data_IF_604651674375
#
_entry.id   IF_604651674375
#
_cell.length_a   1.000
_cell.length_b   1.000
_cell.length_c   1.000
_cell.angle_alpha   90.00
_cell.angle_beta   90.00
_cell.angle_gamma   90.00
#
_symmetry.space_group_name_H-M   'P 1'
#
loop_
_entity.id
_entity.type
_entity.pdbx_description
1 polymer ?
#
# COMPACT_ATOMS: atom_id res chain seq x y z
N UNK A 1 14.49 -10.98 10.60
CA UNK A 1 13.61 -10.72 10.44
C UNK A 1 12.83 -11.51 8.91
N UNK A 2 11.19 -10.93 8.73
CA UNK A 2 11.02 -11.56 6.94
C UNK A 2 10.40 -10.41 6.47
N UNK A 3 10.60 -10.09 5.00
CA UNK A 3 9.96 -9.20 4.27
C UNK A 3 8.72 -9.15 3.70
N UNK A 4 8.30 -8.34 3.79
CA UNK A 4 6.35 -8.10 3.49
C UNK A 4 6.62 -7.41 2.34
N UNK A 5 5.61 -7.78 1.22
CA UNK A 5 4.60 -6.55 0.06
C UNK A 5 3.47 -6.42 0.91
N UNK A 6 3.48 -5.01 1.19
CA UNK A 6 2.00 -4.73 1.44
C UNK A 6 1.46 -3.51 0.43
N UNK A 7 0.55 -3.79 -0.22
CA UNK A 7 -0.07 -3.12 -1.09
C UNK A 7 -1.57 -2.22 -0.46
N UNK A 8 -1.66 -1.16 -0.60
CA UNK A 8 -2.46 -0.52 -0.25
C UNK A 8 -3.76 0.06 -1.75
N UNK A 9 -5.07 0.18 -1.41
CA UNK A 9 -5.79 0.36 -2.91
C UNK A 9 -6.68 1.43 -2.09
N UNK A 10 -6.93 2.59 -2.96
CA UNK A 10 -8.58 3.36 -2.36
C UNK A 10 -8.93 3.86 -3.63
N UNK A 11 -10.16 4.32 -3.58
CA UNK A 11 -10.96 5.00 -4.81
C UNK A 11 -10.68 6.21 -4.13
N UNK A 12 -10.49 7.24 -4.87
CA UNK A 12 -10.12 8.81 -4.77
C UNK A 12 -11.52 9.50 -5.36
N UNK A 13 -11.68 10.93 -4.98
CA UNK A 13 -12.81 11.72 -5.27
C UNK A 13 -12.74 11.78 -6.63
N UNK A 14 -11.99 11.31 -7.60
CA UNK A 14 -11.99 11.68 -9.01
C UNK A 14 -12.61 9.97 -9.53
N UNK A 15 -12.86 9.26 -8.90
CA UNK A 15 -12.71 7.64 -9.01
C UNK A 15 -11.77 6.90 -9.48
N UNK A 16 -10.48 7.69 -9.77
CA UNK A 16 -9.48 7.01 -10.09
C UNK A 16 -9.08 6.12 -8.67
N UNK A 17 -8.44 5.52 -8.82
CA UNK A 17 -7.77 4.09 -7.87
C UNK A 17 -6.17 4.31 -7.57
N UNK A 18 -6.21 5.19 -6.76
CA UNK A 18 -5.06 5.23 -5.58
C UNK A 18 -4.41 3.75 -5.16
N UNK A 19 -3.17 3.87 -5.40
CA UNK A 19 -2.82 2.44 -5.46
C UNK A 19 -1.09 2.45 -4.64
N UNK A 20 -0.39 2.06 -3.75
CA UNK A 20 0.85 2.29 -3.36
C UNK A 20 1.10 0.79 -2.61
N UNK A 21 2.81 0.33 -2.56
CA UNK A 21 2.87 -0.59 -2.45
C UNK A 21 4.26 -0.27 -1.79
N UNK A 22 4.48 -1.14 -0.64
CA UNK A 22 5.36 -1.12 0.07
C UNK A 22 5.88 -2.33 0.91
N UNK A 23 7.35 -2.44 0.51
CA UNK A 23 8.13 -3.76 1.26
C UNK A 23 8.28 -3.24 2.94
N UNK A 24 8.18 -3.95 3.57
CA UNK A 24 8.43 -3.99 5.22
C UNK A 24 8.87 -5.16 5.68
N UNK A 25 9.89 -4.67 6.84
CA UNK A 25 10.53 -5.68 7.40
C UNK A 25 9.62 -5.95 8.67
N UNK A 26 9.24 -7.23 8.94
CA UNK A 26 8.76 -7.86 10.56
C UNK A 26 8.64 -8.87 10.97
N UNK A 27 8.72 -8.98 12.16
CA UNK A 27 8.69 -10.57 13.09
C UNK A 27 7.09 -11.61 12.01
N UNK A 28 6.21 -10.60 11.93
CA UNK A 28 5.00 -11.70 11.32
C UNK A 28 4.09 -10.50 10.14
N UNK A 29 3.70 -11.35 9.40
CA UNK A 29 2.51 -11.10 8.37
C UNK A 29 1.56 -9.55 9.61
N UNK A 30 1.02 -10.08 10.23
CA UNK A 30 0.13 -8.77 10.89
C UNK A 30 0.86 -7.81 11.52
N UNK A 31 1.96 -8.05 12.28
CA UNK A 31 3.08 -7.05 12.18
C UNK A 31 3.45 -5.95 11.26
N UNK A 32 3.87 -6.51 10.39
CA UNK A 32 3.83 -6.18 8.52
C UNK A 32 2.39 -5.09 8.32
N UNK A 33 1.27 -5.75 8.09
CA UNK A 33 0.20 -4.34 7.95
C UNK A 33 -0.16 -3.55 8.87
N UNK A 34 0.62 -4.19 10.37
CA UNK A 34 -0.07 -2.82 10.76
C UNK A 34 0.92 -1.48 10.43
N UNK A 35 2.76 -1.98 10.65
CA UNK A 35 3.54 -1.17 10.89
C UNK A 35 3.19 -0.61 9.19
N UNK A 36 3.04 -1.03 8.33
CA UNK A 36 2.65 -0.51 6.79
C UNK A 36 1.28 0.54 6.75
N UNK A 37 0.46 -0.09 7.42
CA UNK A 37 -1.02 0.62 7.01
C UNK A 37 -0.11 2.15 8.12
N UNK A 38 0.21 2.28 8.85
CA UNK A 38 0.46 3.00 9.99
C UNK A 38 1.05 4.29 9.58
N UNK A 39 2.14 3.77 8.40
CA UNK A 39 3.41 4.72 7.76
C UNK A 39 2.02 5.59 6.19
N UNK A 40 1.83 4.56 6.06
CA UNK A 40 0.65 4.64 5.10
C UNK A 40 -0.32 6.09 5.37
N UNK A 41 -1.03 5.56 5.86
CA UNK A 41 -2.40 6.63 6.70
C UNK A 41 -1.14 8.53 6.97
N UNK A 42 -0.30 7.94 8.02
CA UNK A 42 0.23 9.00 8.24
C UNK A 42 0.81 9.91 6.84
N UNK A 43 1.24 9.28 6.05
CA UNK A 43 1.61 10.36 4.93
C UNK A 43 0.31 10.66 3.60
N UNK A 44 -0.61 10.39 3.88
CA UNK A 44 -1.86 10.80 3.67
C UNK A 44 -2.08 12.02 3.91
N UNK A 45 -2.39 12.73 2.84
CA UNK A 45 -3.51 14.46 3.38
C UNK A 45 -4.59 14.67 3.38
N UNK A 46 -5.37 15.75 4.34
CA UNK A 46 -6.34 15.57 4.87
C UNK A 46 -7.64 15.41 3.63
N UNK A 47 -7.22 15.41 2.34
CA UNK A 47 -8.46 15.28 1.48
C UNK A 47 -8.72 12.85 1.50
N UNK A 48 -6.90 13.05 1.20
CA UNK A 48 -6.84 11.63 0.75
C UNK A 48 -7.31 10.51 1.79
N UNK A 49 -7.23 11.51 3.33
CA UNK A 49 -7.68 10.43 4.38
C UNK A 49 -9.21 10.59 4.26
N UNK A 50 -9.72 11.47 3.84
CA UNK A 50 -11.49 11.65 3.93
C UNK A 50 -11.89 10.48 2.80
N UNK A 51 -11.20 10.82 1.32
CA UNK A 51 -11.64 9.94 0.72
C UNK A 51 -11.54 8.21 1.07
N UNK A 52 -10.31 7.90 1.40
CA UNK A 52 -10.22 6.38 2.07
C UNK A 52 -10.76 6.32 3.00
N UNK A 53 -10.97 6.82 4.20
CA UNK A 53 -12.30 6.59 4.85
C UNK A 53 -13.63 6.29 4.56
N UNK A 54 -14.12 7.29 3.48
CA UNK A 54 -15.55 7.34 2.39
C UNK A 54 -15.71 6.09 2.37
N UNK A 55 -14.64 5.80 0.79
CA UNK A 55 -14.21 4.37 -0.04
C UNK A 55 -13.73 3.19 0.79
N UNK A 56 -13.35 3.27 2.00
CA UNK A 56 -12.95 2.14 2.08
C UNK A 56 -11.41 2.14 1.72
N UNK A 57 -10.63 1.17 2.47
CA UNK A 57 -9.09 0.92 2.23
C UNK A 57 -8.69 -1.13 2.00
N UNK A 58 -8.36 -0.79 0.40
CA UNK A 58 -8.15 -2.52 1.04
C UNK A 58 -6.51 -2.69 0.69
N UNK A 59 -6.23 -3.49 1.41
CA UNK A 59 -4.95 -4.14 1.93
C UNK A 59 -4.87 -5.67 1.52
N UNK A 60 -3.74 -5.76 0.98
CA UNK A 60 -3.37 -6.81 0.17
C UNK A 60 -1.58 -6.78 0.96
N UNK A 61 -1.43 -8.34 1.42
CA UNK A 61 0.14 -8.69 2.17
C UNK A 61 0.17 -9.81 1.70
N UNK A 62 1.51 -10.16 1.58
CA UNK A 62 2.64 -11.12 0.76
C UNK A 62 3.63 -10.95 1.39
N UNK A 63 3.99 -12.65 2.08
CA UNK A 63 5.84 -12.47 2.45
C UNK A 63 6.75 -12.62 0.74
N UNK A 64 7.49 -11.39 0.68
CA UNK A 64 8.44 -12.01 -0.28
C UNK A 64 9.07 -13.12 0.26
N UNK A 65 9.33 -14.29 -0.61
CA UNK A 65 10.36 -15.33 -0.67
C UNK A 65 11.37 -14.90 -1.31
N UNK A 66 12.34 -15.21 -1.46
CA UNK A 66 13.84 -14.46 -1.79
C UNK A 66 13.60 -14.66 -3.34
N UNK A 67 12.76 -14.89 -4.40
CA UNK A 67 12.49 -15.40 -5.88
C UNK A 67 11.28 -14.58 -6.68
N UNK A 68 10.45 -13.74 -6.15
CA UNK A 68 9.96 -12.95 -7.18
C UNK A 68 10.30 -11.49 -6.94
N UNK A 69 11.53 -10.97 -8.03
CA UNK A 69 10.96 -9.26 -8.28
C UNK A 69 9.82 -9.33 -9.40
N UNK A 70 8.94 -8.94 -8.69
CA UNK A 70 7.69 -8.79 -9.48
C UNK A 70 7.27 -7.13 -9.80
N UNK A 71 7.71 -6.53 -10.14
CA UNK A 71 7.18 -5.23 -11.32
C UNK A 71 6.08 -4.70 -10.44
N UNK A 72 6.75 -3.57 -9.93
CA UNK A 72 5.77 -1.96 -9.70
C UNK A 72 6.47 -1.03 -10.38
N UNK A 73 6.76 -0.44 -11.62
CA UNK A 73 6.57 0.32 -12.66
C UNK A 73 5.55 0.43 -13.41
N UNK A 74 4.76 0.45 -13.69
CA UNK A 74 3.70 1.21 -14.82
C UNK A 74 2.65 2.23 -13.89
N UNK A 75 3.47 3.33 -13.64
CA UNK A 75 2.88 4.48 -14.32
C UNK A 75 3.88 5.48 -14.19
N UNK A 76 4.20 6.35 -14.81
CA UNK A 76 5.04 7.38 -15.21
C UNK A 76 5.30 7.32 -16.80
N UNK A 77 4.48 7.97 -17.90
CA UNK A 77 5.24 8.50 -19.68
C UNK A 77 3.72 8.50 -20.37
N UNK A 78 2.74 8.95 -19.89
CA UNK A 78 2.22 9.77 -20.98
C UNK A 78 2.59 11.43 -21.39
N UNK A 79 3.25 11.15 -22.13
CA UNK A 79 3.19 12.35 -22.89
C UNK A 79 4.58 12.28 -24.09
#
# INVERSE_FOLDING_TARGET
MKTFEVQFRYRDRNEETAESMVKVEASSLPGAVGKATREFVKGLDRKQRFDMNKNGLEITAKPISATVESEATKQAAAR
#
